data_IF_967834215265
#
_entry.id   IF_967834215265
#
_cell.length_a   1.000
_cell.length_b   1.000
_cell.length_c   1.000
_cell.angle_alpha   90.00
_cell.angle_beta   90.00
_cell.angle_gamma   90.00
#
_symmetry.space_group_name_H-M   'P 1'
#
loop_
_entity.id
_entity.type
_entity.pdbx_description
1 polymer ?
#
# COMPACT_ATOMS: atom_id res chain seq x y z
N UNK A 1 14.16 -14.87 67.61
CA UNK A 1 13.40 -13.41 67.93
C UNK A 1 13.07 -13.28 66.76
N UNK A 2 12.38 -12.94 65.94
CA UNK A 2 10.72 -12.83 66.08
C UNK A 2 9.98 -13.68 65.04
N UNK A 3 8.68 -14.29 65.17
CA UNK A 3 7.67 -15.24 64.85
C UNK A 3 6.67 -13.57 64.43
N UNK A 4 5.33 -14.18 63.35
CA UNK A 4 4.61 -13.76 63.16
C UNK A 4 3.82 -12.78 61.73
N UNK A 5 3.56 -13.14 60.41
CA UNK A 5 2.11 -13.40 60.41
C UNK A 5 1.97 -14.49 58.78
N UNK A 6 1.23 -15.34 58.90
CA UNK A 6 0.13 -16.30 58.01
C UNK A 6 -1.00 -15.01 58.03
N UNK A 7 -1.54 -14.49 56.72
CA UNK A 7 -3.17 -14.79 56.50
C UNK A 7 -3.52 -15.73 55.44
N UNK A 8 -4.47 -16.20 55.51
CA UNK A 8 -5.19 -16.63 54.81
C UNK A 8 -6.38 -16.35 54.32
N UNK A 9 -6.30 -16.08 52.68
CA UNK A 9 -7.72 -16.39 52.17
C UNK A 9 -8.80 -15.57 52.64
N UNK A 10 -9.04 -14.82 51.44
CA UNK A 10 -10.32 -14.48 51.68
C UNK A 10 -10.70 -14.49 49.51
N UNK A 11 -11.32 -15.59 49.04
CA UNK A 11 -11.76 -15.60 47.77
C UNK A 11 -12.84 -15.10 47.61
N UNK A 12 -12.93 -13.96 47.34
CA UNK A 12 -14.18 -13.09 46.41
C UNK A 12 -14.43 -13.06 44.79
N UNK A 13 -15.51 -13.72 44.38
CA UNK A 13 -15.58 -13.93 42.94
C UNK A 13 -15.55 -12.85 42.13
N UNK A 14 -14.55 -12.69 41.34
CA UNK A 14 -14.58 -11.54 40.33
C UNK A 14 -14.31 -12.48 38.86
N UNK A 15 -15.34 -13.39 38.60
CA UNK A 15 -15.19 -14.34 37.71
C UNK A 15 -16.20 -13.13 35.89
N UNK A 16 -16.90 -12.26 36.96
CA UNK A 16 -17.65 -11.35 35.77
C UNK A 16 -17.62 -10.28 34.74
N UNK A 17 -16.54 -9.20 36.10
CA UNK A 17 -16.32 -8.24 35.73
C UNK A 17 -14.87 -7.77 34.95
N UNK A 18 -13.87 -8.84 34.70
CA UNK A 18 -12.81 -9.10 33.70
C UNK A 18 -13.24 -9.72 32.49
N UNK A 19 -14.17 -10.14 32.13
CA UNK A 19 -14.55 -10.50 30.88
C UNK A 19 -15.21 -9.67 30.38
N UNK A 20 -16.18 -8.76 30.98
CA UNK A 20 -16.81 -7.57 30.34
C UNK A 20 -16.06 -6.17 29.84
N UNK A 21 -14.45 -5.98 30.80
CA UNK A 21 -13.48 -5.42 30.68
C UNK A 21 -12.96 -5.73 29.74
N UNK A 22 -12.27 -6.71 29.32
CA UNK A 22 -11.58 -7.52 28.21
C UNK A 22 -12.19 -6.93 27.05
N UNK A 23 -13.56 -7.81 27.24
CA UNK A 23 -14.28 -7.32 25.89
C UNK A 23 -14.45 -6.22 25.03
N UNK A 24 -14.32 -5.02 26.04
CA UNK A 24 -14.42 -3.41 25.31
C UNK A 24 -13.01 -3.63 25.02
N UNK A 25 -11.85 -3.80 25.31
CA UNK A 25 -10.11 -3.48 24.81
C UNK A 25 -10.14 -4.19 23.46
N UNK A 26 -10.73 -6.02 23.68
CA UNK A 26 -11.10 -6.21 22.20
C UNK A 26 -11.43 -5.47 21.16
N UNK A 27 -12.54 -4.44 21.53
CA UNK A 27 -13.39 -3.94 20.37
C UNK A 27 -12.47 -2.72 20.34
N UNK A 28 -11.99 -2.29 21.15
CA UNK A 28 -10.80 -0.92 20.43
C UNK A 28 -9.62 -1.39 19.98
N UNK A 29 -8.72 -2.37 20.13
CA UNK A 29 -7.90 -2.81 19.53
C UNK A 29 -8.41 -2.90 17.66
N UNK A 30 -9.53 -2.86 17.61
CA UNK A 30 -10.17 -3.21 16.13
C UNK A 30 -9.85 -1.73 15.15
N UNK A 31 -9.99 -0.93 16.03
CA UNK A 31 -10.29 0.59 15.66
C UNK A 31 -8.86 0.87 15.06
N UNK A 32 -7.70 0.60 16.10
CA UNK A 32 -6.34 1.25 16.11
C UNK A 32 -5.31 0.56 15.02
N UNK A 33 -6.02 -0.68 13.71
CA UNK A 33 -5.42 -1.43 13.13
C UNK A 33 -4.73 -2.77 14.02
N UNK A 34 -5.79 -3.47 14.38
CA UNK A 34 -5.41 -4.66 14.75
C UNK A 34 -4.24 -5.59 14.61
N UNK A 35 -3.65 -5.89 15.71
CA UNK A 35 -2.98 -7.05 15.75
C UNK A 35 -1.77 -6.82 14.65
N UNK A 36 -0.90 -5.89 14.55
CA UNK A 36 0.32 -6.68 14.17
C UNK A 36 1.31 -7.65 13.64
N UNK A 37 1.93 -7.72 12.31
CA UNK A 37 2.52 -9.00 12.39
C UNK A 37 3.19 -9.37 13.44
N UNK A 38 3.38 -10.98 14.00
CA UNK A 38 4.33 -10.94 14.57
C UNK A 38 5.92 -10.79 14.55
N UNK A 39 6.44 -10.67 15.79
CA UNK A 39 8.07 -10.29 15.78
C UNK A 39 8.73 -11.27 15.10
N UNK A 40 8.04 -12.14 14.95
CA UNK A 40 8.79 -13.43 14.48
C UNK A 40 8.72 -13.37 12.93
N UNK A 41 7.42 -12.85 11.83
CA UNK A 41 7.21 -12.93 10.65
C UNK A 41 8.29 -11.75 10.69
N UNK A 42 7.88 -10.82 10.98
CA UNK A 42 9.07 -9.17 10.54
C UNK A 42 10.65 -9.61 10.30
N UNK A 43 11.30 -10.06 11.70
CA UNK A 43 12.37 -10.94 11.76
C UNK A 43 12.57 -12.10 10.55
N UNK A 44 11.41 -12.96 10.23
CA UNK A 44 11.97 -13.53 8.90
C UNK A 44 11.75 -12.73 8.04
N UNK A 45 11.38 -11.62 7.46
CA UNK A 45 11.10 -11.03 6.65
C UNK A 45 12.26 -9.98 5.94
N UNK A 46 13.23 -10.14 7.03
CA UNK A 46 14.30 -9.07 7.17
C UNK A 46 15.38 -9.89 7.01
N UNK A 47 15.23 -11.28 7.31
CA UNK A 47 16.75 -12.38 7.15
C UNK A 47 16.30 -13.11 5.71
N UNK A 48 15.31 -13.31 5.12
CA UNK A 48 15.45 -13.36 3.80
C UNK A 48 15.89 -12.40 2.43
N UNK A 49 17.07 -12.51 2.06
CA UNK A 49 17.79 -11.45 1.76
C UNK A 49 17.71 -11.89 -0.02
N UNK A 50 16.78 -12.71 -0.52
CA UNK A 50 16.69 -13.36 -1.81
C UNK A 50 15.05 -13.07 -2.00
N UNK A 51 14.37 -12.66 -1.38
CA UNK A 51 12.95 -13.03 -1.56
C UNK A 51 12.01 -12.02 -2.34
N UNK A 52 12.86 -10.69 -2.89
CA UNK A 52 12.21 -9.63 -3.92
C UNK A 52 12.20 -9.62 -5.19
N UNK A 53 10.90 -10.56 -5.29
CA UNK A 53 10.74 -10.82 -7.29
C UNK A 53 9.64 -9.15 -7.75
N UNK A 54 10.32 -8.74 -8.34
CA UNK A 54 8.68 -7.63 -8.09
C UNK A 54 8.04 -7.67 -9.42
N UNK A 55 8.22 -9.23 -10.34
CA UNK A 55 7.21 -9.26 -11.14
C UNK A 55 6.10 -10.39 -10.39
N UNK A 56 6.76 -11.68 -9.29
CA UNK A 56 6.52 -12.27 -8.80
C UNK A 56 4.76 -11.36 -7.95
N UNK A 57 5.46 -10.35 -7.14
CA UNK A 57 4.55 -9.29 -6.63
C UNK A 57 3.41 -9.11 -6.98
N UNK A 58 3.80 -8.00 -8.65
CA UNK A 58 2.81 -7.68 -9.23
C UNK A 58 1.83 -8.66 -9.58
N UNK A 59 2.21 -10.00 -9.80
CA UNK A 59 1.40 -11.44 -10.23
C UNK A 59 0.25 -11.33 -9.41
N UNK A 60 0.71 -11.28 -8.18
CA UNK A 60 0.18 -11.98 -6.75
C UNK A 60 -1.06 -10.58 -6.74
N UNK A 61 -0.48 -9.26 -6.56
CA UNK A 61 -1.37 -7.78 -6.52
C UNK A 61 -1.97 -7.77 -7.48
N UNK A 62 -2.95 -8.12 -8.80
CA UNK A 62 -3.14 -8.40 -9.85
C UNK A 62 -4.00 -9.65 -9.67
N UNK A 63 -3.26 -10.68 -9.36
CA UNK A 63 -4.88 -11.61 -9.05
C UNK A 63 -5.61 -11.52 -7.64
N UNK A 64 -5.39 -10.89 -6.80
CA UNK A 64 -5.84 -10.06 -5.85
C UNK A 64 -7.02 -9.44 -6.00
N UNK A 65 -6.74 -8.56 -6.67
CA UNK A 65 -7.53 -7.54 -7.50
C UNK A 65 -8.61 -7.65 -8.17
N UNK A 66 -7.91 -9.01 -9.34
CA UNK A 66 -8.62 -9.84 -9.97
C UNK A 66 -9.97 -9.85 -9.58
N UNK A 67 -9.42 -11.04 -8.81
CA UNK A 67 -10.64 -12.04 -7.62
C UNK A 67 -11.14 -10.77 -6.91
N UNK A 68 -11.06 -9.72 -6.18
CA UNK A 68 -11.72 -8.70 -5.66
C UNK A 68 -13.20 -8.69 -6.56
N UNK A 69 -12.68 -8.04 -7.94
CA UNK A 69 -13.89 -7.82 -9.12
C UNK A 69 -14.35 -8.88 -9.51
N UNK A 70 -14.28 -9.90 -9.62
CA UNK A 70 -15.03 -11.08 -9.86
C UNK A 70 -15.74 -11.38 -8.49
N UNK A 71 -15.34 -11.24 -7.25
CA UNK A 71 -16.61 -11.49 -6.11
C UNK A 71 -17.44 -10.31 -6.20
N UNK A 72 -16.78 -9.34 -6.79
CA UNK A 72 -17.94 -8.07 -6.75
C UNK A 72 -19.14 -8.63 -7.90
N UNK A 73 -18.57 -8.69 -8.67
CA UNK A 73 -19.46 -8.91 -10.12
C UNK A 73 -20.63 -10.23 -9.71
N UNK A 74 -19.87 -11.17 -9.07
CA UNK A 74 -20.69 -12.49 -8.88
C UNK A 74 -21.82 -11.61 -7.56
N UNK A 75 -21.60 -10.93 -6.50
CA UNK A 75 -22.73 -9.95 -6.00
C UNK A 75 -23.60 -9.24 -6.85
N UNK A 76 -23.10 -8.25 -7.56
CA UNK A 76 -23.98 -7.90 -8.67
C UNK A 76 -25.19 -8.72 -9.21
N UNK A 77 -24.49 -9.54 -9.36
CA UNK A 77 -25.59 -10.65 -10.36
C UNK A 77 -26.15 -11.37 -9.50
N UNK A 78 -26.04 -11.73 -8.40
CA UNK A 78 -27.22 -12.62 -7.63
C UNK A 78 -27.95 -11.16 -6.90
N UNK A 79 -27.73 -10.09 -6.78
CA UNK A 79 -28.11 -9.17 -6.57
C UNK A 79 -29.83 -8.67 -7.82
N UNK A 80 -29.00 -8.45 -8.63
CA UNK A 80 -29.74 -8.44 -9.88
C UNK A 80 -31.07 -9.70 -10.24
N UNK A 81 -30.64 -11.08 -10.29
CA UNK A 81 -31.28 -12.12 -10.46
C UNK A 81 -32.32 -12.27 -9.39
N UNK A 82 -32.03 -11.74 -7.94
CA UNK A 82 -33.34 -11.51 -6.95
C UNK A 82 -34.12 -10.32 -7.29
N UNK A 83 -33.72 -9.56 -7.79
CA UNK A 83 -34.57 -8.23 -8.82
C UNK A 83 -35.57 -8.72 -9.84
N UNK A 84 -34.32 -9.81 -10.54
CA UNK A 84 -35.16 -10.09 -11.72
C UNK A 84 -37.05 -11.31 -11.48
N UNK A 85 -36.35 -11.87 -10.18
CA UNK A 85 -37.30 -12.43 -9.96
C UNK A 85 -38.36 -12.35 -8.73
N UNK A 86 -38.15 -11.00 -8.40
CA UNK A 86 -39.62 -10.28 -8.12
C UNK A 86 -40.23 -9.34 -8.17
N UNK A 87 -39.76 -9.29 -9.80
CA UNK A 87 -40.96 -8.83 -10.68
C UNK A 87 -41.73 -9.38 -12.08
N UNK A 88 -41.18 -10.72 -12.01
CA UNK A 88 -41.82 -11.91 -12.68
C UNK A 88 -42.05 -12.95 -11.86
N UNK A 89 -43.24 -12.70 -10.81
CA UNK A 89 -43.83 -13.94 -10.24
C UNK A 89 -43.95 -15.15 -11.23
N UNK A 90 -43.15 -16.07 -10.35
CA UNK A 90 -43.69 -17.75 -11.05
C UNK A 90 -42.37 -18.22 -9.72
N UNK A 91 -43.22 -18.81 -9.05
CA UNK A 91 -42.67 -20.09 -8.05
C UNK A 91 -41.80 -21.01 -8.74
N UNK A 92 -40.73 -21.51 -7.67
CA UNK A 92 -40.76 -22.49 -7.30
C UNK A 92 -40.26 -22.97 -5.73
N UNK A 93 -40.49 -23.56 -5.13
CA UNK A 93 -40.75 -24.20 -3.49
C UNK A 93 -39.59 -24.90 -4.09
N UNK A 94 -38.03 -25.19 -3.33
CA UNK A 94 -38.10 -26.19 -1.80
C UNK A 94 -37.11 -25.50 -0.58
N UNK A 95 -37.70 -25.72 0.40
CA UNK A 95 -36.65 -25.86 1.72
C UNK A 95 -35.29 -25.57 1.96
N UNK A 96 -35.17 -24.43 3.14
CA UNK A 96 -35.25 -25.01 4.05
C UNK A 96 -35.75 -24.04 5.74
N UNK A 97 -36.39 -24.14 6.46
CA UNK A 97 -37.12 -23.10 7.73
C UNK A 97 -36.05 -23.63 8.99
N UNK A 98 -35.43 -22.38 9.86
CA UNK A 98 -35.61 -22.38 10.88
C UNK A 98 -34.69 -21.19 11.14
N UNK A 99 -34.37 -20.35 12.16
CA UNK A 99 -35.36 -19.71 13.35
C UNK A 99 -35.78 -18.30 13.72
N UNK A 100 -36.52 -17.84 13.45
CA UNK A 100 -37.04 -16.37 14.07
C UNK A 100 -36.29 -15.78 15.34
N UNK A 101 -35.98 -14.66 15.70
CA UNK A 101 -36.48 -13.80 16.44
C UNK A 101 -36.70 -12.26 16.14
N UNK A 102 -37.90 -12.21 16.48
CA UNK A 102 -38.36 -11.26 15.81
C UNK A 102 -38.11 -10.11 16.74
N UNK A 103 -38.46 -8.23 16.22
CA UNK A 103 -39.30 -7.36 16.51
C UNK A 103 -38.84 -6.52 15.76
N UNK A 104 -40.03 -5.64 15.20
CA UNK A 104 -41.24 -4.95 15.28
C UNK A 104 -40.76 -3.36 15.21
N UNK A 105 -41.23 -3.22 13.93
CA UNK A 105 -41.72 -2.09 13.33
C UNK A 105 -42.10 -0.94 14.12
N UNK A 106 -41.95 0.28 13.57
CA UNK A 106 -42.44 1.09 13.43
C UNK A 106 -43.09 2.18 14.71
N UNK A 107 -42.51 3.46 14.78
CA UNK A 107 -43.44 4.44 15.46
C UNK A 107 -42.74 5.91 15.20
N UNK A 108 -42.92 6.90 15.00
CA UNK A 108 -43.21 8.15 14.85
C UNK A 108 -43.05 8.97 16.53
N UNK A 109 -42.67 9.63 16.90
CA UNK A 109 -42.94 11.03 17.47
C UNK A 109 -42.04 11.50 18.21
N UNK A 110 -42.06 13.17 17.66
CA UNK A 110 -40.91 14.18 19.26
C UNK A 110 -40.82 14.12 20.12
N UNK A 111 -39.26 14.28 20.63
CA UNK A 111 -39.66 16.13 21.24
C UNK A 111 -38.18 16.58 21.39
N UNK A 112 -38.21 17.70 21.59
CA UNK A 112 -36.88 18.63 21.37
C UNK A 112 -36.24 18.62 22.62
N UNK A 113 -34.82 18.65 22.42
CA UNK A 113 -34.14 19.68 23.43
C UNK A 113 -33.09 20.83 22.72
N UNK A 114 -33.28 22.04 22.91
CA UNK A 114 -32.35 22.68 22.59
C UNK A 114 -30.82 22.60 23.54
N UNK A 115 -29.89 22.72 22.92
CA UNK A 115 -29.11 24.05 22.90
C UNK A 115 -27.41 23.69 21.82
N UNK A 116 -27.10 24.73 22.71
CA UNK A 116 -25.97 25.28 21.36
C UNK A 116 -25.34 25.66 20.58
N UNK A 117 -25.59 26.37 20.10
CA UNK A 117 -25.10 27.36 19.02
C UNK A 117 -23.65 27.89 19.03
N UNK A 118 -22.87 26.52 18.64
CA UNK A 118 -21.57 26.89 17.98
C UNK A 118 -21.63 27.07 16.61
N UNK A 119 -21.47 28.42 15.96
CA UNK A 119 -21.38 28.97 14.53
C UNK A 119 -20.03 28.76 14.29
N UNK A 120 -19.23 27.41 13.82
CA UNK A 120 -18.20 27.01 13.11
C UNK A 120 -18.58 27.74 11.76
N UNK A 121 -17.33 28.32 11.23
CA UNK A 121 -17.67 29.08 9.89
C UNK A 121 -17.84 27.75 8.92
N UNK A 122 -18.78 28.05 7.64
CA UNK A 122 -18.95 26.58 7.24
C UNK A 122 -17.71 26.44 6.33
N UNK A 123 -17.25 25.64 6.74
CA UNK A 123 -16.26 24.75 5.67
C UNK A 123 -16.65 24.58 3.91
N UNK A 124 -16.26 25.22 3.45
CA UNK A 124 -16.71 25.92 1.63
C UNK A 124 -16.24 23.82 1.51
N UNK A 125 -17.83 23.28 0.93
CA UNK A 125 -17.89 22.06 0.49
C UNK A 125 -16.81 21.58 -0.15
N UNK A 126 -15.92 21.62 -0.40
CA UNK A 126 -14.81 21.40 -1.90
C UNK A 126 -15.41 20.55 -2.83
N UNK A 127 -16.21 20.92 -3.95
CA UNK A 127 -16.95 19.94 -4.71
C UNK A 127 -16.47 18.83 -5.19
N UNK A 128 -16.81 17.43 -5.38
CA UNK A 128 -16.42 16.61 -6.17
C UNK A 128 -15.26 16.85 -7.17
N UNK A 129 -16.32 17.89 -8.37
CA UNK A 129 -15.71 18.14 -9.40
C UNK A 129 -14.35 18.88 -9.28
N UNK A 130 -14.22 19.79 -8.22
CA UNK A 130 -12.86 20.77 -7.70
C UNK A 130 -11.43 19.80 -7.07
N UNK A 131 -11.98 18.58 -6.39
CA UNK A 131 -10.88 17.40 -6.44
C UNK A 131 -10.65 16.70 -7.44
N UNK A 132 -11.69 16.47 -8.07
CA UNK A 132 -10.83 15.86 -9.48
C UNK A 132 -9.87 16.28 -10.21
N UNK A 133 -10.01 17.94 -10.43
CA UNK A 133 -9.31 19.04 -11.44
C UNK A 133 -8.12 18.79 -10.73
N UNK A 134 -8.06 18.96 -9.22
CA UNK A 134 -6.72 19.42 -8.67
C UNK A 134 -5.91 17.68 -8.78
N UNK A 135 -6.54 16.80 -8.71
CA UNK A 135 -6.02 15.35 -8.86
C UNK A 135 -5.41 15.22 -10.37
N UNK A 136 -5.99 15.53 -11.14
CA UNK A 136 -5.56 15.88 -12.60
C UNK A 136 -4.20 16.12 -12.71
N UNK A 137 -4.61 18.06 -11.94
CA UNK A 137 -3.09 18.93 -12.13
C UNK A 137 -2.26 18.04 -11.27
N UNK A 138 -2.22 17.46 -10.55
CA UNK A 138 -1.25 17.05 -9.81
C UNK A 138 -0.57 16.03 -10.37
N UNK A 139 -1.16 15.08 -11.11
CA UNK A 139 -0.62 13.95 -11.86
C UNK A 139 0.03 14.20 -12.93
N UNK A 140 -0.70 15.59 -13.73
CA UNK A 140 -0.04 16.20 -14.66
C UNK A 140 1.54 16.99 -15.00
N UNK A 141 1.50 16.74 -13.61
CA UNK A 141 2.79 17.77 -13.16
C UNK A 141 4.02 16.62 -12.63
N UNK A 142 3.27 15.67 -12.28
CA UNK A 142 4.43 14.76 -11.83
C UNK A 142 4.73 13.71 -13.12
N UNK A 143 3.59 13.99 -14.13
CA UNK A 143 4.47 13.62 -15.49
C UNK A 143 5.24 13.91 -15.85
N UNK A 144 4.92 15.52 -15.93
CA UNK A 144 5.92 16.31 -16.95
C UNK A 144 7.41 16.43 -15.81
N UNK A 145 7.43 16.74 -14.64
CA UNK A 145 8.73 16.32 -13.52
C UNK A 145 9.61 14.70 -13.78
N UNK A 146 9.29 13.96 -14.27
CA UNK A 146 9.07 12.67 -14.88
C UNK A 146 9.77 12.30 -16.11
N UNK A 147 8.99 12.97 -17.09
CA UNK A 147 9.51 13.26 -18.19
C UNK A 147 11.19 14.25 -18.48
N UNK A 148 10.97 15.22 -18.04
CA UNK A 148 12.18 16.38 -17.89
C UNK A 148 13.00 15.39 -17.11
N UNK A 149 12.94 14.49 -16.05
CA UNK A 149 14.21 13.67 -15.25
C UNK A 149 14.35 12.64 -16.11
N UNK A 150 13.47 12.17 -16.71
CA UNK A 150 13.53 10.97 -17.82
C UNK A 150 14.66 11.22 -19.00
N UNK A 151 14.66 12.18 -19.70
CA UNK A 151 15.02 13.00 -20.84
C UNK A 151 16.44 13.42 -20.40
N UNK A 152 16.75 14.63 -19.14
CA UNK A 152 18.27 14.60 -18.76
C UNK A 152 19.13 13.64 -18.27
N UNK A 153 18.40 12.48 -17.56
CA UNK A 153 18.96 11.12 -17.57
C UNK A 153 19.65 10.09 -19.15
N UNK A 154 18.40 10.32 -20.07
CA UNK A 154 18.80 9.91 -21.38
C UNK A 154 19.85 10.86 -21.79
N UNK A 155 20.11 12.17 -21.80
CA UNK A 155 20.92 12.74 -22.55
C UNK A 155 22.55 12.53 -22.05
N UNK A 156 22.20 12.24 -20.27
CA UNK A 156 23.71 12.28 -19.71
C UNK A 156 24.20 10.99 -20.18
N UNK A 157 23.39 9.86 -20.69
CA UNK A 157 23.44 8.75 -20.83
C UNK A 157 24.25 8.55 -22.26
N UNK A 158 23.83 9.28 -22.84
CA UNK A 158 24.39 9.50 -24.52
C UNK A 158 25.87 10.50 -24.60
N UNK A 159 25.85 11.31 -24.05
CA UNK A 159 26.88 12.00 -23.80
C UNK A 159 28.09 10.85 -23.15
N UNK A 160 27.36 9.75 -21.95
CA UNK A 160 28.70 9.03 -21.33
C UNK A 160 28.91 8.20 -22.49
N UNK A 161 27.83 8.01 -23.54
CA UNK A 161 28.17 6.58 -24.60
C UNK A 161 29.20 7.29 -25.45
N UNK A 162 28.93 8.50 -26.01
CA UNK A 162 29.88 9.28 -27.21
C UNK A 162 30.97 9.30 -27.05
N UNK A 163 31.43 9.96 -25.49
CA UNK A 163 32.88 10.31 -24.52
C UNK A 163 33.51 8.75 -24.59
N UNK A 164 32.83 7.61 -24.24
CA UNK A 164 33.13 6.15 -24.63
C UNK A 164 33.75 5.69 -25.91
N UNK A 165 32.49 6.01 -27.10
CA UNK A 165 33.06 5.69 -28.44
C UNK A 165 33.90 6.27 -28.64
N UNK A 166 34.29 7.39 -28.29
CA UNK A 166 35.26 8.24 -29.24
C UNK A 166 36.59 7.68 -28.44
N UNK A 167 37.07 7.78 -27.04
CA UNK A 167 38.12 7.02 -26.37
C UNK A 167 38.54 5.57 -26.90
N UNK A 168 37.36 4.52 -27.69
CA UNK A 168 37.68 3.26 -27.73
C UNK A 168 37.73 3.14 -28.94
N UNK A 169 37.32 4.15 -29.96
CA UNK A 169 38.02 4.84 -31.30
C UNK A 169 39.10 4.98 -31.44
N UNK A 170 39.85 5.89 -30.40
CA UNK A 170 41.23 6.10 -30.63
C UNK A 170 41.91 4.74 -30.29
N UNK A 171 41.49 4.33 -29.02
CA UNK A 171 42.52 2.85 -28.54
C UNK A 171 42.20 2.07 -29.30
N UNK A 172 41.37 1.73 -30.49
CA UNK A 172 41.06 0.92 -31.62
C UNK A 172 41.83 1.44 -32.76
N UNK A 173 42.78 2.45 -32.70
CA UNK A 173 43.16 2.70 -34.43
C UNK A 173 44.67 1.80 -34.19
N UNK A 174 44.96 1.73 -35.47
CA UNK A 174 45.93 0.45 -35.63
C UNK A 174 47.12 1.23 -36.64
N UNK A 175 48.50 0.43 -36.67
CA UNK A 175 49.07 1.21 -38.05
C UNK A 175 49.55 0.54 -39.11
N UNK A 176 49.99 0.79 -39.96
CA UNK A 176 49.65 0.23 -41.46
C UNK A 176 50.16 -1.47 -40.74
N UNK A 177 50.85 -2.12 -40.29
CA UNK A 177 51.07 -3.27 -39.56
C UNK A 177 50.14 -3.74 -38.94
N UNK A 178 48.94 -3.11 -38.73
CA UNK A 178 48.30 -3.79 -37.25
C UNK A 178 48.52 -3.49 -36.16
N UNK A 179 49.37 -3.01 -35.80
CA UNK A 179 49.77 -2.49 -34.12
C UNK A 179 49.16 -1.26 -33.40
N UNK A 180 48.61 -1.07 -32.97
CA UNK A 180 47.82 -0.29 -31.74
C UNK A 180 48.47 1.10 -32.23
N UNK A 181 48.03 1.74 -32.43
CA UNK A 181 48.88 3.38 -32.24
C UNK A 181 49.35 3.81 -31.22
N UNK A 182 50.47 4.01 -30.30
CA UNK A 182 51.35 3.75 -28.86
C UNK A 182 50.82 5.60 -28.43
N UNK A 183 50.93 6.41 -29.50
CA UNK A 183 50.29 8.00 -29.10
C UNK A 183 48.84 8.14 -28.29
N UNK A 184 47.83 7.33 -28.67
CA UNK A 184 46.53 7.17 -27.95
C UNK A 184 46.50 6.07 -27.17
N UNK A 185 47.38 4.83 -27.16
CA UNK A 185 47.54 4.44 -25.79
C UNK A 185 48.17 4.80 -24.55
N UNK A 186 49.17 5.70 -24.95
CA UNK A 186 50.10 6.01 -23.87
C UNK A 186 49.25 7.50 -23.10
N UNK A 187 48.87 8.43 -24.19
CA UNK A 187 47.79 8.94 -23.49
C UNK A 187 46.42 8.64 -22.20
N UNK A 188 46.25 7.53 -22.60
CA UNK A 188 44.98 6.64 -21.89
C UNK A 188 45.87 6.41 -20.69
N UNK A 189 47.06 5.69 -20.60
CA UNK A 189 47.78 5.80 -19.59
C UNK A 189 47.97 6.37 -18.75
N UNK A 190 47.99 7.98 -19.26
CA UNK A 190 48.76 9.12 -18.48
C UNK A 190 47.71 9.35 -17.97
N UNK A 191 45.96 9.47 -18.56
CA UNK A 191 45.04 10.11 -18.35
C UNK A 191 44.47 9.24 -16.81
N UNK A 192 44.70 8.04 -17.01
CA UNK A 192 44.29 7.02 -15.70
C UNK A 192 45.52 7.31 -14.90
N UNK A 193 46.74 7.49 -14.82
CA UNK A 193 47.66 7.74 -13.66
C UNK A 193 46.98 8.63 -13.00
N UNK A 194 46.62 10.65 -13.79
CA UNK A 194 46.73 11.70 -13.29
C UNK A 194 44.98 11.49 -12.63
N UNK A 195 43.96 10.73 -13.08
CA UNK A 195 42.67 10.16 -12.05
C UNK A 195 43.36 9.85 -10.95
N UNK A 196 43.95 8.80 -10.71
CA UNK A 196 44.55 7.73 -9.94
C UNK A 196 45.10 8.90 -8.82
N UNK A 197 45.61 9.65 -8.94
CA UNK A 197 47.00 10.35 -8.16
C UNK A 197 45.80 11.51 -7.86
N UNK A 198 44.57 11.99 -8.24
CA UNK A 198 43.93 12.91 -7.92
C UNK A 198 43.85 14.04 -8.02
N UNK A 199 45.18 14.46 -9.82
CA UNK A 199 45.49 15.45 -9.98
C UNK A 199 44.47 15.79 -11.20
N UNK A 200 42.97 16.39 -10.95
CA UNK A 200 42.33 16.75 -11.43
C UNK A 200 42.19 18.39 -11.80
#
# INVERSE_FOLDING_TARGET
>A
MKKFNQRNEQETDTTNSSKLTEMKKKKNMKRLGGGGLSLQTFANLKSQNNRYNPSLIKKQKEFYKNAKYVSKFRKSMKQQNIHDQNETGQSRKQQNIHDHNETGESSKVNDNDDDDRQKGKPKKRIGVEDLYKKTKEEMDKVRLEREAAFQENKKAKEEAQSRRKIAKSKMMRRTQHGQPVMKYRIEHLLEQIKKSTGMD
#
